data_IF_856138923086
#
_entry.id   IF_856138923086
#
_cell.length_a   1.000
_cell.length_b   1.000
_cell.length_c   1.000
_cell.angle_alpha   90.00
_cell.angle_beta   90.00
_cell.angle_gamma   90.00
#
_symmetry.space_group_name_H-M   'P 1'
#
loop_
_entity.id
_entity.type
_entity.pdbx_description
1 polymer ?
#
# COMPACT_ATOMS: atom_id res chain seq x y z
N UNK A 1 -8.33 15.76 6.47
CA UNK A 1 -9.26 17.68 6.08
C UNK A 1 -8.92 18.58 6.58
N UNK A 2 -8.99 19.61 6.28
CA UNK A 2 -8.53 20.66 6.14
C UNK A 2 -8.82 21.53 8.00
N UNK A 3 -10.10 21.08 8.76
CA UNK A 3 -10.15 21.45 9.97
C UNK A 3 -9.31 20.55 10.81
N UNK A 4 -8.59 19.69 11.06
CA UNK A 4 -8.18 18.74 11.03
C UNK A 4 -6.37 18.79 11.07
N UNK A 5 -6.11 19.16 9.48
CA UNK A 5 -4.41 18.78 9.13
C UNK A 5 -4.13 19.74 8.57
N UNK A 6 -5.21 20.92 8.19
CA UNK A 6 -5.03 21.97 7.39
C UNK A 6 -5.03 21.97 5.92
N UNK A 7 -5.38 20.86 5.40
CA UNK A 7 -5.31 20.32 3.70
C UNK A 7 -6.07 19.29 3.96
N UNK A 8 -6.77 19.51 2.13
CA UNK A 8 -7.18 18.39 2.00
C UNK A 8 -6.25 17.56 1.28
N UNK A 9 -6.28 16.12 1.50
CA UNK A 9 -5.27 14.85 1.10
C UNK A 9 -5.95 13.48 1.06
N UNK A 10 -5.94 12.91 0.40
CA UNK A 10 -6.36 11.44 0.28
C UNK A 10 -5.06 10.04 0.97
N UNK A 11 -5.14 9.27 1.69
CA UNK A 11 -4.04 8.44 2.24
C UNK A 11 -4.46 7.22 1.48
N UNK A 12 -3.58 6.89 0.56
CA UNK A 12 -3.29 5.72 -0.17
C UNK A 12 -2.33 4.58 0.28
N UNK A 13 -3.30 3.31 0.35
CA UNK A 13 -2.26 2.26 0.75
C UNK A 13 -2.55 1.03 -0.12
N UNK A 14 -1.31 0.10 -0.38
CA UNK A 14 -1.27 -0.59 -1.47
C UNK A 14 -0.54 -1.39 -0.53
N UNK A 15 -0.28 -3.12 -1.41
CA UNK A 15 0.11 -4.49 -0.81
C UNK A 15 -0.77 -4.68 0.75
N UNK A 16 -0.92 -5.85 0.88
CA UNK A 16 -1.47 -6.48 2.08
C UNK A 16 -0.29 -6.86 2.86
N UNK A 17 -0.01 -6.43 4.44
CA UNK A 17 0.76 -6.36 5.19
C UNK A 17 0.25 -7.69 6.23
N UNK A 18 1.22 -8.33 6.77
CA UNK A 18 1.20 -9.77 7.63
C UNK A 18 0.65 -8.37 9.20
N UNK A 19 0.06 -8.80 10.08
CA UNK A 19 -0.28 -8.08 11.42
C UNK A 19 1.00 -8.13 12.05
N UNK A 20 1.78 -8.97 12.20
CA UNK A 20 3.15 -9.09 13.16
C UNK A 20 3.87 -7.88 12.40
N UNK A 21 4.08 -8.02 11.30
CA UNK A 21 5.27 -6.21 10.96
C UNK A 21 4.49 -5.36 10.85
N UNK A 22 3.08 -5.02 11.13
CA UNK A 22 2.71 -3.77 11.45
C UNK A 22 3.15 -3.48 12.96
N UNK A 23 3.21 -1.91 13.57
CA UNK A 23 3.57 -1.44 14.42
C UNK A 23 1.75 -1.27 14.91
N UNK A 24 1.68 -1.40 16.21
CA UNK A 24 0.44 -0.85 17.07
C UNK A 24 -0.21 0.02 16.74
N UNK A 25 0.35 1.34 16.85
CA UNK A 25 -0.46 2.76 16.48
C UNK A 25 -1.01 2.78 14.72
N UNK A 26 -0.62 1.59 14.19
CA UNK A 26 -0.60 1.71 12.48
C UNK A 26 -1.61 1.07 12.50
N UNK A 27 -1.72 -0.20 13.23
CA UNK A 27 -3.41 -1.32 13.19
C UNK A 27 -4.35 -0.44 14.42
N UNK A 28 -4.31 0.25 15.01
CA UNK A 28 -4.78 0.94 15.46
C UNK A 28 -5.90 2.03 14.41
N UNK A 29 -4.55 2.54 13.76
CA UNK A 29 -5.02 3.51 12.91
C UNK A 29 -6.23 3.04 11.81
N UNK A 30 -5.71 1.51 10.88
CA UNK A 30 -6.50 1.21 10.32
C UNK A 30 -7.65 0.38 10.53
N UNK A 31 -7.80 0.02 11.52
CA UNK A 31 -8.69 -0.62 12.54
C UNK A 31 -10.18 0.54 12.67
N UNK A 32 -9.73 1.91 13.37
CA UNK A 32 -10.65 2.96 13.31
C UNK A 32 -11.14 3.20 11.53
N UNK A 33 -10.16 3.32 10.42
CA UNK A 33 -10.33 3.54 9.44
C UNK A 33 -11.72 2.05 8.55
N UNK A 34 -11.36 1.23 9.26
CA UNK A 34 -12.21 -0.41 8.74
C UNK A 34 -11.38 -0.68 7.83
N UNK A 35 -10.38 -0.35 7.48
CA UNK A 35 -9.41 -1.07 6.01
C UNK A 35 -8.81 -2.10 6.24
N UNK A 36 -7.97 -3.02 5.94
CA UNK A 36 -7.28 -4.20 6.12
C UNK A 36 -5.50 -3.61 5.90
N UNK A 37 -4.67 -4.00 6.72
CA UNK A 37 -3.47 -3.60 6.91
C UNK A 37 -2.64 -3.41 5.55
N UNK A 38 -2.32 -2.82 5.28
CA UNK A 38 -1.41 -2.45 4.12
C UNK A 38 -0.45 -2.11 4.28
N UNK A 39 0.92 -2.22 3.43
CA UNK A 39 2.36 -2.51 3.41
C UNK A 39 2.87 -1.07 3.16
N UNK A 40 2.60 -0.62 2.09
CA UNK A 40 2.47 0.97 1.91
C UNK A 40 1.86 2.09 1.90
N UNK A 41 1.73 3.08 2.61
CA UNK A 41 1.04 4.15 2.59
C UNK A 41 1.32 5.57 1.83
N UNK A 42 0.82 5.80 1.22
CA UNK A 42 1.64 7.22 0.40
C UNK A 42 0.25 8.14 0.06
N UNK A 43 0.42 9.94 0.70
CA UNK A 43 -0.60 10.47 0.96
C UNK A 43 -0.25 11.22 -0.67
N UNK A 44 -1.47 11.90 -0.98
CA UNK A 44 -1.98 12.99 -2.18
C UNK A 44 -2.72 13.64 -2.38
N UNK A 45 -2.52 14.88 -2.22
CA UNK A 45 -2.78 16.10 -1.73
C UNK A 45 -3.62 16.43 -2.87
N UNK A 46 -4.93 16.71 -2.62
CA UNK A 46 -6.37 17.15 -3.32
C UNK A 46 -6.63 18.66 -3.05
N UNK A 47 -7.10 19.43 -4.14
CA UNK A 47 -7.58 20.74 -4.11
C UNK A 47 -8.37 20.91 -3.48
N UNK A 48 -9.39 20.16 -3.74
CA UNK A 48 -11.04 20.21 -3.12
C UNK A 48 -11.50 19.64 -2.00
N UNK A 49 -12.54 19.77 -1.26
CA UNK A 49 -12.96 18.44 -0.54
C UNK A 49 -13.93 17.45 -1.28
N UNK A 50 -14.46 18.32 -2.45
CA UNK A 50 -15.28 17.48 -3.64
C UNK A 50 -14.52 16.08 -4.01
N UNK A 51 -13.31 16.64 -4.13
CA UNK A 51 -11.88 15.35 -4.84
C UNK A 51 -11.73 14.10 -3.55
N UNK A 52 -11.93 14.67 -2.37
CA UNK A 52 -12.03 13.33 -1.64
C UNK A 52 -12.59 11.97 -1.74
N UNK A 53 -11.96 11.24 -1.65
CA UNK A 53 -12.66 9.87 -1.89
C UNK A 53 -13.34 9.33 -0.62
N UNK A 54 -14.09 8.57 -0.55
CA UNK A 54 -14.58 7.77 0.89
C UNK A 54 -13.59 6.45 1.52
N UNK A 55 -13.60 6.95 2.54
CA UNK A 55 -13.07 5.75 3.60
C UNK A 55 -12.73 4.40 3.06
N UNK A 56 -11.82 3.21 2.69
CA UNK A 56 -12.82 2.19 1.93
C UNK A 56 -12.66 2.01 0.49
N UNK A 57 -12.90 2.91 -0.01
CA UNK A 57 -12.16 2.89 -1.53
C UNK A 57 -11.46 2.37 -2.32
N UNK A 58 -11.50 1.49 -3.34
CA UNK A 58 -10.45 0.84 -4.20
C UNK A 58 -10.14 1.87 -5.10
N UNK A 59 -8.79 1.67 -5.33
CA UNK A 59 -8.28 2.20 -6.69
C UNK A 59 -8.25 1.58 -7.62
N UNK A 60 -8.54 1.19 -8.92
CA UNK A 60 -7.91 0.33 -9.96
C UNK A 60 -7.11 0.85 -11.06
N UNK A 61 -6.59 0.28 -11.84
CA UNK A 61 -5.66 0.74 -12.96
C UNK A 61 -6.78 1.59 -14.01
N UNK A 62 -7.97 1.43 -14.19
CA UNK A 62 -9.11 2.20 -14.46
C UNK A 62 -9.17 3.75 -14.24
N UNK A 63 -8.55 3.98 -13.07
CA UNK A 63 -7.92 5.74 -12.60
C UNK A 63 -7.25 6.30 -13.96
N UNK A 64 -6.19 5.50 -14.89
CA UNK A 64 -5.73 6.31 -15.95
C UNK A 64 -5.86 6.30 -17.02
N UNK A 65 -5.78 6.77 -18.18
CA UNK A 65 -6.59 6.09 -19.50
C UNK A 65 -5.35 6.36 -19.92
N UNK A 66 -5.53 5.57 -21.31
CA UNK A 66 -4.64 5.35 -22.10
C UNK A 66 -4.01 6.84 -23.13
N UNK A 67 -2.55 7.35 -22.98
CA UNK A 67 -2.50 8.59 -23.53
C UNK A 67 -2.17 9.89 -22.54
N UNK A 68 -2.75 9.67 -21.49
CA UNK A 68 -2.34 10.51 -20.13
C UNK A 68 -1.17 10.11 -19.93
N UNK A 69 -0.64 11.47 -19.23
CA UNK A 69 1.14 11.95 -19.04
C UNK A 69 0.64 11.76 -17.27
N UNK A 70 1.48 11.25 -17.59
CA UNK A 70 1.91 11.21 -15.82
C UNK A 70 3.35 11.38 -15.00
N UNK A 71 3.33 11.59 -13.99
CA UNK A 71 4.92 11.90 -13.00
C UNK A 71 5.00 10.26 -12.10
N UNK A 72 5.81 10.23 -12.38
CA UNK A 72 6.17 9.01 -11.73
C UNK A 72 7.85 8.82 -10.46
N UNK A 73 7.51 9.15 -9.36
CA UNK A 73 8.36 8.96 -8.55
C UNK A 73 8.48 7.57 -7.68
N UNK A 74 9.82 7.17 -7.82
CA UNK A 74 10.67 6.06 -7.49
C UNK A 74 12.00 6.09 -6.20
N UNK A 75 12.19 5.33 -5.60
CA UNK A 75 13.83 5.21 -5.16
C UNK A 75 14.51 4.04 -5.98
N UNK A 76 15.43 5.21 -6.71
CA UNK A 76 16.85 4.51 -7.48
C UNK A 76 17.33 3.63 -6.93
N UNK A 77 18.07 2.58 -7.64
CA UNK A 77 18.65 1.66 -7.25
C UNK A 77 20.06 1.96 -6.11
N UNK A 78 20.20 1.76 -5.28
CA UNK A 78 21.50 1.83 -4.47
C UNK A 78 22.84 1.20 -4.55
N UNK A 79 23.66 1.99 -5.23
CA UNK A 79 25.22 1.62 -5.73
C UNK A 79 26.21 2.10 -4.60
N UNK A 80 25.75 2.28 -3.53
CA UNK A 80 26.82 2.25 -2.07
C UNK A 80 27.61 3.49 -2.31
N UNK A 81 28.89 3.66 -1.81
CA UNK A 81 30.34 5.03 -2.02
C UNK A 81 30.22 4.69 -3.71
N UNK A 82 30.46 5.84 -4.51
CA UNK A 82 31.01 5.50 -5.35
C UNK A 82 32.01 6.55 -5.74
N UNK A 83 33.30 6.67 -6.86
CA UNK A 83 33.86 7.42 -6.74
C UNK A 83 33.46 8.39 -8.35
N UNK A 84 34.34 9.48 -7.90
CA UNK A 84 33.96 10.51 -9.22
C UNK A 84 33.24 10.36 -10.12
N UNK A 85 34.67 8.71 -11.05
CA UNK A 85 34.49 9.01 -12.17
C UNK A 85 33.08 8.17 -12.61
N UNK A 86 32.19 7.24 -11.53
CA UNK A 86 31.45 6.39 -11.49
C UNK A 86 30.14 7.43 -11.56
N UNK A 87 30.07 8.14 -10.17
CA UNK A 87 29.18 8.87 -9.61
C UNK A 87 28.46 10.20 -10.92
N UNK A 88 30.09 10.99 -11.26
CA UNK A 88 30.20 12.20 -12.07
C UNK A 88 30.49 12.07 -13.48
N UNK A 89 30.77 11.14 -13.98
CA UNK A 89 31.50 10.73 -15.36
C UNK A 89 33.02 11.49 -15.67
N UNK A 90 33.76 11.51 -14.55
CA UNK A 90 35.07 12.34 -14.23
C UNK A 90 35.83 11.41 -15.52
N UNK A 91 36.59 11.62 -15.95
CA UNK A 91 37.67 11.09 -16.70
C UNK A 91 38.86 10.09 -15.96
N UNK A 92 39.03 10.86 -15.09
CA UNK A 92 40.56 10.46 -14.14
C UNK A 92 41.60 11.16 -14.85
N UNK A 93 42.56 10.04 -14.21
CA UNK A 93 44.26 10.69 -14.89
C UNK A 93 44.75 9.06 -16.00
N UNK A 94 45.38 9.39 -16.46
CA UNK A 94 46.45 9.02 -17.65
C UNK A 94 47.10 7.29 -16.51
N UNK A 95 46.58 6.33 -17.40
CA UNK A 95 46.83 5.16 -16.91
C UNK A 95 48.42 5.12 -17.27
N UNK A 96 49.06 5.45 -17.89
CA UNK A 96 50.43 5.86 -18.24
C UNK A 96 51.38 7.22 -17.82
N UNK A 97 52.78 7.24 -18.14
CA UNK A 97 53.02 8.66 -18.21
C UNK A 97 54.01 8.58 -16.85
N UNK A 98 53.75 7.86 -16.03
CA UNK A 98 54.42 8.09 -14.50
C UNK A 98 53.19 8.11 -13.87
N UNK A 99 51.98 8.03 -14.04
CA UNK A 99 50.85 8.01 -13.22
C UNK A 99 50.62 6.74 -12.32
N UNK A 100 51.11 7.09 -10.77
CA UNK A 100 51.09 5.83 -10.04
C UNK A 100 49.71 6.15 -9.22
N UNK A 101 49.41 5.18 -9.00
CA UNK A 101 48.52 5.13 -7.57
C UNK A 101 46.87 5.59 -8.21
N UNK A 102 46.53 6.81 -8.88
CA UNK A 102 46.00 8.30 -8.61
C UNK A 102 45.12 7.70 -10.44
N UNK A 103 45.12 6.83 -10.51
CA UNK A 103 44.25 6.44 -12.15
C UNK A 103 42.79 7.04 -12.36
N UNK A 104 42.26 6.81 -10.85
CA UNK A 104 40.74 7.33 -10.83
C UNK A 104 40.52 8.48 -9.98
N UNK A 105 41.21 9.25 -9.34
CA UNK A 105 41.23 9.99 -8.93
C UNK A 105 40.33 11.67 -9.52
N UNK A 106 39.33 12.18 -8.94
CA UNK A 106 38.76 13.01 -9.45
C UNK A 106 39.48 14.98 -9.84
N UNK A 107 40.80 14.73 -9.45
CA UNK A 107 41.83 15.59 -9.67
C UNK A 107 41.94 17.06 -8.83
N UNK A 108 42.13 18.51 -9.50
CA UNK A 108 41.59 19.51 -8.22
C UNK A 108 40.27 19.31 -7.60
N UNK A 109 40.57 19.83 -6.41
CA UNK A 109 39.38 20.34 -5.83
C UNK A 109 39.32 21.54 -5.72
N UNK A 110 40.11 22.88 -6.24
CA UNK A 110 40.08 24.12 -6.07
C UNK A 110 41.38 24.80 -6.59
N UNK A 111 41.67 26.05 -6.33
CA UNK A 111 42.85 26.80 -6.48
C UNK A 111 43.39 26.82 -4.94
N UNK A 112 44.69 27.85 -5.10
CA UNK A 112 45.07 27.87 -3.56
C UNK A 112 44.48 28.45 -2.30
N UNK A 113 45.44 29.74 -2.34
CA UNK A 113 44.78 30.79 -1.30
C UNK A 113 43.36 31.47 -1.52
N UNK A 114 43.49 31.98 -2.97
CA UNK A 114 42.37 32.66 -3.32
C UNK A 114 41.62 31.48 -3.94
N UNK A 115 40.24 30.89 -3.63
CA UNK A 115 39.33 31.48 -2.90
C UNK A 115 39.53 31.18 -1.19
N UNK A 116 40.46 30.07 -1.28
CA UNK A 116 41.18 29.25 -0.04
C UNK A 116 39.79 28.27 0.18
N UNK A 117 38.91 28.03 -0.17
CA UNK A 117 37.89 27.24 0.06
C UNK A 117 37.58 26.22 -1.26
N UNK A 118 36.71 25.23 -0.71
CA UNK A 118 36.12 24.51 -2.14
C UNK A 118 34.65 24.89 -2.16
N UNK A 119 34.25 25.13 -3.28
CA UNK A 119 33.34 26.00 -3.41
C UNK A 119 32.14 25.02 -2.91
N UNK A 120 31.13 25.19 -3.26
CA UNK A 120 29.77 24.40 -2.57
C UNK A 120 29.51 23.82 -4.13
N UNK A 121 28.74 22.74 -3.61
CA UNK A 121 28.33 22.06 -4.98
C UNK A 121 29.35 21.31 -5.68
N UNK A 122 31.00 21.40 -5.13
CA UNK A 122 31.88 20.57 -6.11
C UNK A 122 31.79 19.04 -5.69
N UNK A 123 31.88 18.64 -7.19
CA UNK A 123 31.24 16.92 -7.80
C UNK A 123 32.67 16.07 -7.20
N UNK A 124 32.07 15.39 -6.11
CA UNK A 124 33.07 14.62 -5.58
C UNK A 124 32.88 12.93 -5.38
N UNK A 125 33.33 12.22 -4.82
CA UNK A 125 33.32 10.62 -4.51
C UNK A 125 31.77 11.11 -3.27
N UNK A 126 30.87 9.63 -3.63
CA UNK A 126 29.72 9.72 -2.16
C UNK A 126 29.21 8.50 -1.97
N UNK A 127 27.85 8.89 -1.74
CA UNK A 127 26.87 7.86 -1.98
C UNK A 127 25.81 7.93 -2.90
N UNK A 128 26.00 6.63 -4.07
CA UNK A 128 25.47 6.60 -5.38
C UNK A 128 23.96 6.05 -5.17
N UNK A 129 22.95 6.64 -5.91
CA UNK A 129 21.45 5.92 -5.39
C UNK A 129 20.98 6.14 -4.58
N UNK A 130 19.60 4.93 -3.89
CA UNK A 130 19.01 4.94 -3.31
C UNK A 130 18.90 6.80 -2.93
N UNK A 131 17.86 7.10 -3.56
CA UNK A 131 17.43 8.47 -3.89
C UNK A 131 16.21 8.70 -4.83
N UNK A 132 15.01 8.95 -3.79
CA UNK A 132 13.78 9.59 -4.32
C UNK A 132 14.07 10.52 -5.73
N UNK A 133 13.76 9.83 -6.88
CA UNK A 133 13.81 10.75 -8.47
C UNK A 133 12.04 10.12 -8.84
N UNK A 134 11.86 11.58 -9.33
CA UNK A 134 10.60 11.56 -10.46
C UNK A 134 11.10 11.89 -11.75
N UNK A 135 10.73 10.65 -12.75
CA UNK A 135 10.72 11.20 -13.99
C UNK A 135 9.37 11.83 -13.90
N UNK A 136 8.99 12.64 -15.24
CA UNK A 136 8.01 13.65 -15.64
C UNK A 136 7.72 13.06 -17.28
N UNK A 137 6.35 13.38 -17.27
CA UNK A 137 5.64 13.59 -18.52
C UNK A 137 5.78 12.03 -19.55
N UNK A 138 5.85 10.82 -18.42
CA UNK A 138 5.74 9.83 -19.08
C UNK A 138 4.22 9.37 -19.60
N UNK A 139 4.24 8.57 -20.43
CA UNK A 139 3.18 8.44 -21.44
C UNK A 139 2.27 6.50 -21.10
N UNK A 140 1.24 6.62 -20.78
CA UNK A 140 0.59 5.73 -20.45
C UNK A 140 0.05 4.69 -21.63
N UNK A 141 0.95 3.86 -22.37
CA UNK A 141 0.02 3.78 -23.45
C UNK A 141 -1.12 2.34 -23.58
N UNK A 142 -1.19 1.83 -22.31
CA UNK A 142 -2.75 0.85 -22.02
C UNK A 142 -2.63 0.99 -20.49
N UNK A 143 -4.12 0.54 -20.12
CA UNK A 143 -4.09 0.27 -19.02
C UNK A 143 -4.74 -1.10 -19.07
N UNK A 144 -4.65 -2.68 -18.19
CA UNK A 144 -5.23 -3.71 -17.66
C UNK A 144 -5.65 -3.81 -16.57
N UNK A 145 -7.31 -3.39 -16.63
CA UNK A 145 -8.04 -3.39 -14.93
C UNK A 145 -8.12 -4.73 -14.39
N UNK A 146 -8.34 -5.55 -14.96
CA UNK A 146 -8.57 -7.13 -14.89
C UNK A 146 -7.03 -7.51 -13.87
N UNK A 147 -6.08 -7.25 -14.44
CA UNK A 147 -4.60 -8.15 -13.95
C UNK A 147 -3.73 -6.38 -13.13
N UNK A 148 -4.61 -5.24 -13.27
CA UNK A 148 -4.33 -4.07 -12.26
C UNK A 148 -2.60 -4.01 -13.05
N UNK A 149 -2.73 -3.56 -14.46
CA UNK A 149 -1.46 -3.49 -14.88
C UNK A 149 -1.41 -1.43 -15.42
N UNK A 150 -0.50 -0.75 -15.53
CA UNK A 150 -0.54 0.32 -16.09
C UNK A 150 0.96 0.13 -17.21
N UNK A 151 1.01 0.36 -18.37
CA UNK A 151 2.15 0.02 -19.64
C UNK A 151 2.58 1.76 -19.70
N UNK A 152 3.44 1.95 -19.26
CA UNK A 152 4.03 2.87 -18.91
C UNK A 152 5.24 3.18 -20.25
N UNK A 153 5.09 4.34 -21.29
CA UNK A 153 6.35 3.91 -22.14
C UNK A 153 7.91 5.25 -21.62
N UNK A 154 8.56 4.30 -21.46
CA UNK A 154 10.16 4.84 -21.22
C UNK A 154 10.85 4.55 -19.85
N UNK A 155 11.41 5.15 -19.23
CA UNK A 155 12.07 4.46 -18.08
C UNK A 155 11.54 4.94 -16.43
N UNK A 156 11.25 4.18 -15.86
CA UNK A 156 10.86 4.18 -14.39
C UNK A 156 11.90 4.64 -13.31
N UNK A 157 11.92 4.69 -12.34
CA UNK A 157 13.28 4.89 -11.36
C UNK A 157 13.21 3.84 -10.14
N UNK A 158 14.17 3.30 -9.97
CA UNK A 158 13.93 2.12 -8.72
C UNK A 158 14.63 0.51 -9.45
N UNK A 159 14.56 -0.50 -8.88
CA UNK A 159 14.37 -1.84 -8.98
C UNK A 159 12.81 -2.17 -9.11
N UNK A 160 13.14 -3.60 -10.09
CA UNK A 160 12.31 -4.34 -10.22
C UNK A 160 11.57 -4.89 -8.89
N UNK A 161 9.89 -4.81 -8.59
CA UNK A 161 9.29 -4.51 -7.62
C UNK A 161 9.32 -3.72 -6.97
N UNK A 162 10.21 -2.61 -6.88
CA UNK A 162 9.73 -1.66 -6.43
C UNK A 162 8.72 -0.80 -6.07
N UNK A 163 8.77 0.41 -5.32
CA UNK A 163 7.12 0.92 -4.76
C UNK A 163 7.55 2.20 -5.60
N UNK A 164 6.53 2.81 -6.40
CA UNK A 164 6.27 3.93 -7.31
C UNK A 164 4.77 4.57 -6.44
N UNK A 165 5.07 5.89 -7.01
CA UNK A 165 3.83 6.86 -6.72
C UNK A 165 3.53 7.49 -8.37
N UNK A 166 2.24 6.85 -8.74
CA UNK A 166 2.07 7.44 -9.96
C UNK A 166 1.31 8.92 -9.79
N UNK A 167 1.24 9.99 -10.58
CA UNK A 167 0.64 11.30 -10.54
C UNK A 167 0.39 12.19 -11.68
N UNK A 168 -0.67 12.86 -11.93
CA UNK A 168 -0.54 13.30 -12.97
C UNK A 168 0.07 14.40 -13.80
N UNK A 169 0.86 14.38 -14.44
CA UNK A 169 1.99 15.31 -14.81
C UNK A 169 1.27 16.45 -14.87
N UNK A 170 2.23 17.26 -13.52
CA UNK A 170 2.45 18.88 -13.69
C UNK A 170 2.75 19.77 -14.53
N UNK A 171 3.57 19.29 -15.68
CA UNK A 171 3.97 20.61 -16.84
C UNK A 171 2.93 19.87 -17.95
N UNK A 172 2.25 18.97 -18.46
CA UNK A 172 0.92 19.07 -19.45
C UNK A 172 0.05 18.59 -18.84
N UNK A 173 -1.22 19.22 -18.31
CA UNK A 173 -2.04 18.82 -18.04
C UNK A 173 -3.61 18.17 -18.74
N UNK A 174 -3.98 17.20 -19.00
CA UNK A 174 -5.50 16.73 -19.99
C UNK A 174 -6.35 17.31 -19.04
N UNK A 175 -6.79 18.24 -20.10
CA UNK A 175 -8.32 19.19 -20.00
C UNK A 175 -9.34 18.28 -19.18
N UNK A 176 -9.54 17.20 -19.93
CA UNK A 176 -10.72 16.06 -19.51
C UNK A 176 -9.90 14.88 -18.86
N UNK A 177 -9.98 14.61 -17.73
CA UNK A 177 -9.75 13.86 -16.78
C UNK A 177 -10.85 13.13 -16.30
N UNK A 178 -11.46 11.60 -16.37
CA UNK A 178 -12.56 11.16 -15.87
C UNK A 178 -12.39 10.73 -14.37
N UNK A 179 -13.35 11.42 -13.75
CA UNK A 179 -13.46 11.23 -12.70
C UNK A 179 -13.16 9.79 -12.16
N UNK A 180 -12.21 9.01 -10.98
CA UNK A 180 -12.10 7.63 -11.43
C UNK A 180 -13.34 6.91 -11.67
N UNK A 181 -13.33 6.02 -11.90
CA UNK A 181 -14.35 4.97 -12.54
C UNK A 181 -14.55 4.22 -11.56
N UNK A 182 -13.67 3.38 -10.31
CA UNK A 182 -13.64 2.83 -9.73
C UNK A 182 -14.39 3.92 -8.35
N UNK A 183 -14.89 4.83 -8.51
CA UNK A 183 -15.42 5.77 -7.54
C UNK A 183 -17.31 5.27 -7.76
N UNK A 184 -17.47 5.17 -8.88
CA UNK A 184 -18.95 4.93 -9.29
C UNK A 184 -19.01 3.62 -8.60
N UNK A 185 -18.15 2.28 -8.84
CA UNK A 185 -18.36 0.65 -8.98
C UNK A 185 -18.70 0.60 -7.23
N UNK A 186 -17.58 1.45 -6.60
CA UNK A 186 -17.41 1.63 -4.97
C UNK A 186 -18.89 2.50 -4.30
N UNK A 187 -19.20 3.40 -5.24
CA UNK A 187 -20.56 3.87 -5.10
C UNK A 187 -21.72 3.24 -4.56
N UNK A 188 -21.83 2.32 -5.50
CA UNK A 188 -22.96 1.64 -5.69
C UNK A 188 -23.16 0.36 -4.87
N UNK A 189 -21.76 -0.01 -4.21
CA UNK A 189 -21.78 -1.51 -3.36
C UNK A 189 -22.00 -0.48 -1.88
N UNK A 190 -21.26 1.00 -1.81
CA UNK A 190 -21.70 1.73 -0.46
C UNK A 190 -23.35 1.63 -0.21
N UNK A 191 -24.04 2.37 -1.68
CA UNK A 191 -25.31 2.56 -1.56
C UNK A 191 -26.09 0.99 -1.08
N UNK A 192 -25.56 -0.23 -1.71
CA UNK A 192 -25.87 -1.26 -1.31
C UNK A 192 -25.38 -1.85 0.14
N UNK A 193 -24.72 -1.68 0.23
CA UNK A 193 -23.89 -1.58 2.10
C UNK A 193 -24.96 -0.94 3.04
N UNK A 194 -24.95 0.22 3.19
CA UNK A 194 -26.14 0.96 3.59
C UNK A 194 -27.54 0.49 3.71
N UNK A 195 -27.88 0.68 1.91
CA UNK A 195 -29.37 -0.75 2.62
C UNK A 195 -29.31 -1.46 3.51
N UNK A 196 -28.59 -2.70 2.61
CA UNK A 196 -28.37 -4.47 3.71
C UNK A 196 -28.18 -3.36 5.17
N UNK A 197 -27.05 -2.68 5.34
CA UNK A 197 -27.18 -2.29 6.92
C UNK A 197 -28.45 -1.76 7.63
N UNK A 198 -29.17 -0.80 7.02
CA UNK A 198 -30.12 -0.23 7.65
C UNK A 198 -31.42 -1.19 7.80
N UNK A 199 -31.46 -2.25 6.58
CA UNK A 199 -32.28 -3.53 6.52
C UNK A 199 -31.94 -4.48 7.99
N UNK A 200 -31.16 -4.65 8.39
CA UNK A 200 -30.48 -5.45 9.11
C UNK A 200 -30.95 -4.34 11.00
N UNK A 201 -30.52 -3.01 11.00
CA UNK A 201 -30.78 -2.20 12.29
C UNK A 201 -32.27 -2.55 11.91
N UNK A 202 -32.90 -2.38 10.57
CA UNK A 202 -34.58 -2.60 11.20
C UNK A 202 -35.27 -3.86 11.34
N UNK A 203 -34.13 -4.62 11.44
CA UNK A 203 -34.88 -6.21 11.72
C UNK A 203 -34.40 -6.44 13.09
N UNK A 204 -33.54 -5.77 13.58
CA UNK A 204 -32.84 -5.66 15.35
C UNK A 204 -34.13 -5.13 15.75
N UNK A 205 -34.63 -3.75 15.33
CA UNK A 205 -35.73 -3.31 16.25
C UNK A 205 -37.00 -3.82 16.19
N UNK A 206 -37.50 -5.03 15.01
CA UNK A 206 -38.48 -5.55 14.82
C UNK A 206 -38.40 -6.74 15.65
N UNK A 207 -37.25 -7.39 16.05
CA UNK A 207 -37.02 -8.24 16.83
C UNK A 207 -37.48 -8.09 18.96
N UNK A 208 -36.88 -6.89 18.70
CA UNK A 208 -36.94 -6.42 20.51
C UNK A 208 -38.43 -5.96 20.99
N UNK A 209 -39.33 -6.00 19.88
CA UNK A 209 -40.26 -5.44 20.12
C UNK A 209 -41.32 -6.50 20.05
N UNK A 210 -40.94 -8.33 20.64
CA UNK A 210 -42.60 -9.19 20.44
C UNK A 210 -42.24 -9.49 21.80
N UNK A 211 -42.67 -9.18 23.22
CA UNK A 211 -42.69 -9.45 24.21
C UNK A 211 -43.45 -10.87 24.07
N UNK A 212 -42.84 -11.99 24.10
CA UNK A 212 -43.39 -13.28 24.23
C UNK A 212 -44.28 -13.02 25.47
N UNK A 213 -45.57 -13.91 25.35
CA UNK A 213 -46.53 -13.70 26.38
C UNK A 213 -46.03 -14.76 27.49
N UNK A 214 -46.56 -14.16 28.52
CA UNK A 214 -46.02 -15.66 29.56
C UNK A 214 -46.30 -16.78 29.43
N UNK A 215 -47.68 -16.87 28.36
CA UNK A 215 -48.13 -18.34 28.05
C UNK A 215 -47.81 -18.72 27.38
N UNK A 216 -46.73 -17.89 26.54
CA UNK A 216 -45.82 -18.86 25.24
C UNK A 216 -44.57 -19.50 25.95
N UNK A 217 -43.84 -18.67 26.63
CA UNK A 217 -43.02 -18.81 27.76
C UNK A 217 -43.30 -20.22 28.68
N UNK A 218 -44.21 -20.38 29.35
CA UNK A 218 -44.82 -21.58 30.32
C UNK A 218 -44.90 -23.13 28.85
N UNK A 219 -45.33 -22.32 27.91
CA UNK A 219 -45.23 -23.62 26.60
C UNK A 219 -44.33 -24.35 26.64
N UNK A 220 -43.03 -23.42 26.41
CA UNK A 220 -41.57 -23.38 25.83
C UNK A 220 -41.23 -24.32 26.99
N UNK A 221 -41.65 -24.13 28.07
CA UNK A 221 -40.56 -24.92 29.00
C UNK A 221 -41.12 -26.43 29.58
N UNK A 222 -42.25 -26.35 28.99
CA UNK A 222 -43.14 -27.75 29.32
C UNK A 222 -43.19 -28.58 28.24
N UNK A 223 -42.14 -27.94 27.26
CA UNK A 223 -41.62 -29.17 25.91
C UNK A 223 -40.34 -29.35 25.81
N UNK A 224 -39.62 -28.79 26.82
CA UNK A 224 -38.44 -28.53 27.47
C UNK A 224 -38.04 -29.99 27.87
N UNK A 225 -38.96 -29.95 29.41
CA UNK A 225 -39.15 -30.78 29.98
C UNK A 225 -39.42 -32.17 29.84
N UNK A 226 -40.17 -32.61 28.43
CA UNK A 226 -40.56 -34.14 27.84
C UNK A 226 -39.66 -34.26 27.11
N UNK A 227 -38.52 -33.61 26.70
CA UNK A 227 -37.91 -34.11 26.01
C UNK A 227 -36.85 -34.60 26.46
N UNK A 228 -36.23 -35.02 27.97
CA UNK A 228 -35.36 -35.17 28.90
C UNK A 228 -35.59 -36.48 28.71
N UNK A 229 -36.38 -37.24 29.04
CA UNK A 229 -36.27 -38.42 29.63
C UNK A 229 -36.58 -39.66 28.34
N UNK A 230 -35.56 -39.67 27.33
CA UNK A 230 -35.65 -40.49 26.04
C UNK A 230 -34.35 -41.02 25.91
N UNK A 231 -32.89 -40.20 26.51
CA UNK A 231 -31.78 -40.64 26.23
C UNK A 231 -30.60 -41.11 27.53
N UNK A 232 -31.17 -42.50 28.18
CA UNK A 232 -30.43 -43.47 28.65
C UNK A 232 -30.36 -44.64 29.04
N UNK A 233 -29.58 -45.49 28.14
CA UNK A 233 -29.42 -46.74 28.17
C UNK A 233 -28.28 -47.04 27.33
N UNK A 234 -27.43 -47.91 27.81
CA UNK A 234 -26.83 -48.86 27.61
C UNK A 234 -25.83 -48.41 25.98
N UNK A 235 -24.46 -49.03 26.40
CA UNK A 235 -23.88 -49.93 26.88
C UNK A 235 -22.06 -49.66 26.50
N UNK A 236 -21.47 -50.14 27.23
CA UNK A 236 -19.98 -50.16 27.20
C UNK A 236 -19.85 -52.10 27.22
N UNK A 237 -19.06 -52.21 26.17
CA UNK A 237 -17.35 -52.64 27.15
C UNK A 237 -16.24 -52.67 26.44
N UNK A 238 -15.32 -52.22 27.21
CA UNK A 238 -13.97 -52.60 27.24
C UNK A 238 -13.08 -53.39 26.39
N UNK A 239 -11.67 -53.16 26.38
CA UNK A 239 -10.39 -53.81 26.18
C UNK A 239 -9.62 -54.50 24.80
N UNK A 240 -8.67 -54.27 24.69
CA UNK A 240 -7.58 -54.76 25.17
C UNK A 240 -6.22 -54.06 24.50
N UNK A 241 -5.26 -54.26 25.03
CA UNK A 241 -3.69 -54.56 25.13
C UNK A 241 -3.05 -54.88 23.69
N UNK A 242 -2.14 -53.88 23.49
CA UNK A 242 -0.87 -54.14 22.75
C UNK A 242 0.26 -53.53 22.09
N UNK A 243 1.23 -53.45 23.08
CA UNK A 243 2.30 -53.27 22.88
C UNK A 243 3.05 -53.27 21.77
N UNK A 244 4.04 -52.80 20.96
CA UNK A 244 5.53 -53.43 21.03
C UNK A 244 6.20 -52.13 19.74
N UNK A 245 6.82 -51.51 20.42
CA UNK A 245 8.63 -51.24 19.75
C UNK A 245 9.19 -51.55 18.76
N UNK A 246 9.59 -50.24 18.26
CA UNK A 246 11.16 -50.67 17.47
C UNK A 246 11.61 -49.43 16.78
N UNK A 247 12.58 -48.50 17.09
CA UNK A 247 14.06 -48.58 16.67
C UNK A 247 13.95 -48.14 14.81
N UNK A 248 14.97 -47.16 14.99
CA UNK A 248 16.05 -47.05 14.10
C UNK A 248 15.78 -46.78 12.51
N UNK A 249 16.64 -45.74 12.23
CA UNK A 249 17.10 -45.17 10.33
C UNK A 249 16.87 -43.90 10.51
#
# INVERSE_FOLDING_TARGET
TEDRDGYFAVQVGSGEAKQKNVNKPQREAFAKAGVPLKMKVAEFRVDTEEALLPVGARISAEHFIAGQKVDITGHTQGKGFAGAMKRWGFGGLRATHGVSLSHRSHGSTGNRQDPGRVFKGKKMAGHMGDRQRTQQNLEIVRTDADRGLLFVKGSVPGAKNGWLLVKDAVKINHEELPFPGVMYRNRDEFEHQEADAGLVEGAAEHEAGTEISAEQQEALLKQQEAGADTENTTDTPAADTGSDENKEG
#
